data_IF_006447637105
#
_entry.id   IF_006447637105
#
_cell.length_a   1.000
_cell.length_b   1.000
_cell.length_c   1.000
_cell.angle_alpha   90.00
_cell.angle_beta   90.00
_cell.angle_gamma   90.00
#
_symmetry.space_group_name_H-M   'P 1'
#
loop_
_entity.id
_entity.type
_entity.pdbx_description
1 polymer ?
#
# COMPACT_ATOMS: atom_id res chain seq x y z
N UNK A 1 31.37 24.42 -14.68
CA UNK A 1 31.69 23.03 -13.51
C UNK A 1 30.36 22.69 -12.68
N UNK A 2 29.66 22.45 -13.90
CA UNK A 2 27.97 22.16 -13.38
C UNK A 2 27.69 20.83 -13.48
N UNK A 3 28.37 19.74 -14.84
CA UNK A 3 28.42 18.12 -15.03
C UNK A 3 29.84 17.64 -14.29
N UNK A 4 30.10 17.27 -13.13
CA UNK A 4 30.96 16.80 -12.74
C UNK A 4 29.86 15.05 -12.76
N UNK A 5 30.69 13.86 -13.13
CA UNK A 5 29.87 12.70 -13.24
C UNK A 5 31.14 11.72 -12.07
N UNK A 6 30.34 11.55 -11.12
CA UNK A 6 30.89 10.89 -10.29
C UNK A 6 30.23 9.57 -10.47
N UNK A 7 31.01 8.33 -10.84
CA UNK A 7 31.14 7.26 -10.92
C UNK A 7 30.54 6.38 -9.69
N UNK A 8 31.03 6.50 -8.69
CA UNK A 8 30.26 6.29 -7.54
C UNK A 8 29.35 6.56 -6.45
N UNK A 9 28.74 7.23 -7.09
CA UNK A 9 27.21 8.34 -6.76
C UNK A 9 26.24 7.36 -7.88
N UNK A 10 26.95 7.41 -9.24
CA UNK A 10 25.92 6.62 -10.26
C UNK A 10 25.92 5.34 -9.79
N UNK A 11 27.02 4.69 -9.49
CA UNK A 11 26.61 3.44 -9.07
C UNK A 11 25.77 2.93 -7.71
N UNK A 12 26.24 3.86 -6.99
CA UNK A 12 24.84 3.83 -5.61
C UNK A 12 23.59 4.26 -6.14
N UNK A 13 22.99 5.39 -6.84
CA UNK A 13 21.78 5.55 -7.31
C UNK A 13 20.88 4.28 -8.23
N UNK A 14 22.07 4.01 -9.24
CA UNK A 14 21.61 2.99 -9.81
C UNK A 14 21.00 1.34 -9.01
N UNK A 15 22.10 1.30 -7.87
CA UNK A 15 21.82 0.27 -6.99
C UNK A 15 20.42 0.83 -6.47
N UNK A 16 20.08 1.93 -5.55
CA UNK A 16 18.96 2.53 -4.69
C UNK A 16 17.49 2.28 -6.10
N UNK A 17 17.77 2.54 -7.56
CA UNK A 17 17.00 2.67 -8.18
C UNK A 17 16.34 1.30 -8.74
N UNK A 18 17.33 0.42 -8.89
CA UNK A 18 17.14 -0.94 -8.67
C UNK A 18 16.20 -1.71 -7.65
N UNK A 19 16.84 -1.41 -6.28
CA UNK A 19 15.74 -1.98 -5.66
C UNK A 19 14.43 -1.46 -5.19
N UNK A 20 14.17 -0.32 -5.42
CA UNK A 20 12.83 0.58 -5.92
C UNK A 20 11.94 -0.01 -6.76
N UNK A 21 13.10 -0.18 -8.59
CA UNK A 21 12.23 -1.00 -9.15
C UNK A 21 11.60 -1.92 -9.23
N UNK A 22 12.33 -3.27 -8.30
CA UNK A 22 11.96 -4.05 -8.07
C UNK A 22 11.16 -5.09 -7.03
N UNK A 23 10.94 -3.54 -6.20
CA UNK A 23 9.70 -3.11 -5.06
C UNK A 23 8.39 -2.73 -5.59
N UNK A 24 8.63 -1.82 -7.10
CA UNK A 24 7.11 -2.05 -7.65
C UNK A 24 6.92 -3.15 -8.24
N UNK A 25 7.74 -3.54 -8.95
CA UNK A 25 6.98 -4.49 -9.98
C UNK A 25 6.53 -5.58 -9.15
N UNK A 26 7.43 -6.44 -7.72
CA UNK A 26 6.55 -7.01 -7.08
C UNK A 26 5.17 -6.55 -6.79
N UNK A 27 4.46 -5.56 -6.30
CA UNK A 27 3.43 -4.69 -6.04
C UNK A 27 2.30 -4.72 -6.78
N UNK A 28 3.11 -4.71 -8.16
CA UNK A 28 2.40 -4.69 -9.36
C UNK A 28 2.22 -6.72 -9.94
N UNK A 29 3.04 -7.05 -9.58
CA UNK A 29 2.86 -8.76 -9.47
C UNK A 29 1.61 -9.07 -8.87
N UNK A 30 2.29 -8.81 -7.45
CA UNK A 30 0.76 -9.45 -6.69
C UNK A 30 -0.52 -8.75 -7.14
N UNK A 31 -0.69 -7.42 -7.44
CA UNK A 31 -1.99 -6.77 -7.79
C UNK A 31 -2.77 -7.33 -8.99
N UNK A 32 -1.60 -8.16 -9.89
CA UNK A 32 -2.17 -8.83 -11.12
C UNK A 32 -2.40 -10.49 -10.72
N UNK A 33 -1.16 -10.72 -9.29
CA UNK A 33 -2.13 -12.26 -9.02
C UNK A 33 -3.36 -12.50 -8.23
N UNK A 34 -3.90 -10.88 -7.72
CA UNK A 34 -5.16 -10.89 -6.87
C UNK A 34 -6.27 -10.65 -7.82
N UNK A 35 -5.81 -10.01 -8.83
CA UNK A 35 -6.88 -9.47 -9.99
C UNK A 35 -7.11 -10.80 -10.53
N UNK A 36 -6.49 -11.75 -11.17
CA UNK A 36 -6.52 -12.65 -11.47
C UNK A 36 -7.12 -13.82 -10.80
N UNK A 37 -7.72 -13.84 -9.32
CA UNK A 37 -8.38 -14.78 -8.82
C UNK A 37 -10.13 -13.99 -8.49
N UNK A 38 -9.93 -12.73 -8.39
CA UNK A 38 -11.32 -11.93 -8.68
C UNK A 38 -12.07 -12.39 -9.45
N UNK A 39 -11.18 -12.23 -10.91
CA UNK A 39 -11.58 -12.56 -12.27
C UNK A 39 -12.73 -13.71 -12.69
N UNK A 40 -12.39 -14.94 -11.71
CA UNK A 40 -12.61 -16.08 -11.28
C UNK A 40 -14.21 -15.83 -10.60
N UNK A 41 -14.43 -15.10 -9.93
CA UNK A 41 -15.62 -14.67 -8.64
C UNK A 41 -17.11 -14.22 -9.75
N UNK A 42 -16.67 -13.77 -11.11
CA UNK A 42 -17.47 -13.13 -12.12
C UNK A 42 -17.04 -11.73 -12.21
N UNK A 43 -18.60 -11.49 -12.95
CA UNK A 43 -18.66 -9.84 -14.01
C UNK A 43 -18.28 -9.11 -12.87
N UNK A 44 -19.67 -9.22 -11.98
CA UNK A 44 -19.97 -8.08 -11.09
C UNK A 44 -19.07 -8.06 -9.79
N UNK A 45 -18.52 -9.12 -9.35
CA UNK A 45 -17.55 -8.26 -8.07
C UNK A 45 -15.98 -8.12 -8.71
N UNK A 46 -15.68 -8.46 -9.78
CA UNK A 46 -14.60 -8.04 -10.82
C UNK A 46 -14.98 -6.16 -11.14
N UNK A 47 -15.86 -6.15 -11.18
CA UNK A 47 -16.17 -5.14 -11.61
C UNK A 47 -16.20 -4.18 -10.27
N UNK A 48 -17.14 -4.44 -9.39
CA UNK A 48 -16.79 -4.28 -7.90
C UNK A 48 -15.60 -3.90 -7.26
N UNK A 49 -14.64 -4.35 -7.92
CA UNK A 49 -13.68 -4.79 -7.21
C UNK A 49 -12.47 -3.87 -7.75
N UNK A 50 -12.53 -3.76 -9.33
CA UNK A 50 -12.09 -3.04 -10.01
C UNK A 50 -12.25 -1.39 -9.75
N UNK A 51 -13.43 -1.06 -8.94
CA UNK A 51 -14.84 0.56 -9.24
C UNK A 51 -13.71 0.78 -7.17
N UNK A 52 -13.88 -0.13 -6.46
CA UNK A 52 -13.00 -0.29 -5.27
C UNK A 52 -11.11 0.36 -5.61
N UNK A 53 -10.80 -0.32 -6.17
CA UNK A 53 -9.36 -0.14 -6.54
C UNK A 53 -9.30 1.61 -7.21
N UNK A 54 -9.80 1.82 -8.02
CA UNK A 54 -10.09 3.56 -8.10
C UNK A 54 -10.17 4.04 -6.89
N UNK A 55 -11.36 4.24 -5.92
CA UNK A 55 -11.50 4.46 -5.16
C UNK A 55 -9.75 4.20 -4.07
N UNK A 56 -9.16 3.40 -3.95
CA UNK A 56 -8.04 3.12 -2.93
C UNK A 56 -6.99 3.90 -3.45
N UNK A 57 -6.71 3.71 -5.13
CA UNK A 57 -5.64 4.82 -5.53
C UNK A 57 -5.84 6.03 -4.89
N UNK A 58 -6.71 7.03 -4.84
CA UNK A 58 -7.19 8.20 -4.48
C UNK A 58 -6.93 8.23 -2.90
N UNK A 59 -7.29 7.20 -1.74
CA UNK A 59 -7.20 7.41 -0.74
C UNK A 59 -5.22 6.82 -0.35
N UNK A 60 -4.63 5.73 -1.47
CA UNK A 60 -3.56 5.54 -0.82
C UNK A 60 -2.47 6.63 -1.17
N UNK A 61 -2.75 7.79 -2.54
CA UNK A 61 -1.58 8.66 -2.62
C UNK A 61 -1.32 9.55 -2.10
N UNK A 62 -1.73 9.83 -1.25
CA UNK A 62 -1.37 10.82 0.08
C UNK A 62 -0.22 10.49 1.01
N UNK A 63 -1.41 8.85 1.40
CA UNK A 63 0.05 7.98 2.33
C UNK A 63 1.28 7.89 1.42
N UNK A 64 1.33 7.49 0.44
CA UNK A 64 2.56 7.59 -0.23
C UNK A 64 3.59 8.58 -0.41
N UNK A 65 2.71 9.63 -0.49
CA UNK A 65 3.60 11.34 -0.60
C UNK A 65 4.03 11.65 0.68
N UNK A 66 3.04 11.20 2.04
CA UNK A 66 3.75 11.44 3.33
C UNK A 66 5.27 10.54 3.24
N UNK A 67 4.98 9.40 3.23
CA UNK A 67 6.32 7.97 3.26
C UNK A 67 7.24 8.60 2.52
N UNK A 68 7.15 9.35 0.95
CA UNK A 68 8.20 10.20 0.37
C UNK A 68 8.85 10.81 1.10
N UNK A 69 8.05 12.10 1.41
CA UNK A 69 8.58 12.79 2.21
C UNK A 69 9.39 12.73 3.73
N UNK A 70 8.98 11.97 4.29
CA UNK A 70 9.38 11.13 5.52
C UNK A 70 10.89 10.27 4.62
N UNK A 71 10.98 9.63 4.10
CA UNK A 71 12.12 8.89 3.35
C UNK A 71 13.29 10.34 2.57
N UNK A 72 12.78 11.80 2.04
CA UNK A 72 13.93 13.04 1.95
C UNK A 72 14.19 12.68 3.55
N UNK A 73 13.12 13.03 4.44
CA UNK A 73 14.05 14.16 5.86
C UNK A 73 15.16 12.70 6.27
N UNK A 74 14.63 11.70 6.51
CA UNK A 74 15.70 10.63 7.61
C UNK A 74 16.89 10.82 6.85
N UNK A 75 16.74 10.92 5.29
CA UNK A 75 17.78 10.71 4.46
C UNK A 75 18.86 11.54 4.67
N UNK A 76 18.35 12.98 4.79
CA UNK A 76 18.58 14.32 4.99
C UNK A 76 19.50 14.75 6.46
N UNK A 77 18.72 14.50 6.97
CA UNK A 77 18.87 14.07 8.22
C UNK A 77 20.27 12.89 9.05
N UNK A 78 20.05 12.01 8.17
CA UNK A 78 21.07 11.09 8.60
C UNK A 78 22.27 11.25 7.87
N UNK A 79 22.37 11.85 6.72
CA UNK A 79 23.37 12.48 6.51
C UNK A 79 24.37 13.41 7.30
N UNK A 80 23.25 14.12 7.96
CA UNK A 80 24.33 15.31 8.84
C UNK A 80 24.12 14.65 10.19
N UNK A 81 24.10 13.17 10.54
CA UNK A 81 23.74 12.90 12.00
C UNK A 81 23.20 13.51 12.64
N UNK A 82 22.32 13.90 12.62
CA UNK A 82 21.21 14.33 12.97
C UNK A 82 20.27 13.63 13.57
N UNK A 83 20.49 12.41 14.81
CA UNK A 83 19.09 11.20 14.80
C UNK A 83 18.30 12.17 16.06
N UNK A 84 18.42 12.96 16.59
CA UNK A 84 17.35 13.50 17.09
C UNK A 84 16.55 14.25 16.62
N UNK A 85 16.76 15.10 14.99
CA UNK A 85 15.54 15.03 14.36
C UNK A 85 15.20 13.89 13.52
N UNK A 86 15.95 13.02 13.24
CA UNK A 86 15.40 11.58 12.63
C UNK A 86 14.31 10.96 13.73
N UNK A 87 14.19 11.07 14.68
CA UNK A 87 13.30 10.73 15.98
C UNK A 87 12.22 11.40 15.92
N UNK A 88 12.61 12.67 15.75
CA UNK A 88 11.53 13.78 15.73
C UNK A 88 10.16 13.90 14.24
N UNK A 89 11.50 13.73 13.11
CA UNK A 89 10.26 13.37 11.70
C UNK A 89 9.73 12.11 11.69
N UNK A 90 10.48 10.97 11.86
CA UNK A 90 9.64 9.81 11.93
C UNK A 90 8.35 9.57 12.83
N UNK A 91 8.61 9.95 14.19
CA UNK A 91 6.73 10.58 15.37
C UNK A 91 6.00 11.30 14.03
N UNK A 92 6.88 11.96 13.73
CA UNK A 92 5.69 13.40 12.90
C UNK A 92 4.96 12.64 11.69
N UNK A 93 5.92 11.99 11.52
CA UNK A 93 5.45 11.24 10.10
C UNK A 93 4.34 10.29 9.80
N UNK A 94 4.66 9.53 11.06
CA UNK A 94 3.97 8.42 11.72
C UNK A 94 2.44 9.07 12.29
N UNK A 95 2.28 9.99 13.09
CA UNK A 95 0.97 10.76 13.30
C UNK A 95 0.54 11.07 12.52
N UNK A 96 1.02 11.90 10.56
CA UNK A 96 0.58 12.32 9.97
C UNK A 96 -0.23 11.19 9.17
N UNK A 97 0.27 10.13 8.97
CA UNK A 97 -0.20 8.57 8.57
C UNK A 97 -1.55 8.59 9.02
N UNK A 98 -1.37 8.06 10.69
CA UNK A 98 -2.40 7.43 11.25
C UNK A 98 -3.45 8.50 11.44
N UNK A 99 -3.76 9.74 11.64
CA UNK A 99 -4.00 10.76 11.33
C UNK A 99 -5.10 11.18 10.07
N UNK A 100 -4.24 10.82 8.78
CA UNK A 100 -4.26 10.64 7.40
C UNK A 100 -5.89 9.16 6.98
N UNK A 101 -5.19 7.97 7.61
CA UNK A 101 -5.38 6.69 7.63
C UNK A 101 -7.04 6.85 8.24
N UNK A 102 -6.98 7.24 9.60
CA UNK A 102 -8.51 7.75 9.81
C UNK A 102 -9.39 8.21 9.28
N UNK A 103 -8.80 9.50 8.90
CA UNK A 103 -9.85 10.58 7.96
C UNK A 103 -10.42 9.88 7.02
N UNK A 104 -9.50 9.30 5.94
CA UNK A 104 -9.73 8.30 5.14
C UNK A 104 -11.07 6.67 5.05
N UNK A 105 -10.12 6.68 6.61
CA UNK A 105 -11.39 5.20 7.27
C UNK A 105 -12.81 5.91 7.21
N UNK A 106 -12.78 7.20 7.85
CA UNK A 106 -14.21 7.52 8.31
C UNK A 106 -14.86 8.13 6.73
N UNK A 107 -14.12 8.67 5.47
CA UNK A 107 -14.71 8.57 4.37
C UNK A 107 -15.18 8.02 3.69
N UNK A 108 -14.64 6.61 3.56
CA UNK A 108 -14.66 5.45 2.99
C UNK A 108 -15.80 4.62 3.31
N UNK A 109 -15.86 4.73 4.46
CA UNK A 109 -17.20 4.00 5.32
C UNK A 109 -17.93 5.00 5.72
N UNK A 110 -18.33 5.85 5.54
CA UNK A 110 -19.53 6.89 5.59
C UNK A 110 -20.05 6.60 4.09
N UNK A 111 -19.40 7.05 3.59
CA UNK A 111 -19.56 7.84 1.89
C UNK A 111 -19.18 6.19 1.15
N UNK A 112 -19.28 5.57 1.46
CA UNK A 112 -19.17 4.04 0.53
C UNK A 112 -19.97 3.65 -0.54
N UNK A 113 -21.13 3.70 -0.41
CA UNK A 113 -22.09 3.96 -1.06
C UNK A 113 -21.68 4.94 -2.63
N UNK A 114 -21.94 6.30 -1.96
CA UNK A 114 -22.14 7.45 -3.08
C UNK A 114 -20.18 7.45 -3.80
N UNK A 115 -19.54 7.01 -3.33
CA UNK A 115 -17.99 6.93 -3.61
C UNK A 115 -18.12 5.87 -4.99
N UNK A 116 -18.74 4.66 -4.51
CA UNK A 116 -18.82 3.66 -5.23
C UNK A 116 -19.68 4.06 -6.87
N UNK A 117 -21.09 4.84 -6.39
CA UNK A 117 -21.79 5.49 -7.75
C UNK A 117 -21.16 6.40 -8.50
N UNK A 118 -19.89 7.02 -8.19
CA UNK A 118 -19.21 7.95 -9.08
C UNK A 118 -18.72 7.07 -10.45
N UNK A 119 -18.25 5.71 -10.09
CA UNK A 119 -17.49 4.95 -11.32
C UNK A 119 -18.79 4.19 -11.86
N UNK A 120 -19.75 3.44 -10.77
CA UNK A 120 -20.65 2.35 -11.36
C UNK A 120 -21.69 2.89 -11.16
N UNK A 121 -22.87 2.10 -12.39
CA UNK A 121 -24.44 2.57 -12.03
C UNK A 121 -25.18 1.15 -11.56
N UNK A 122 -24.60 0.10 -11.75
CA UNK A 122 -25.31 -1.15 -11.73
C UNK A 122 -25.41 -1.51 -9.79
N UNK A 123 -26.62 -1.43 -9.21
CA UNK A 123 -27.02 -1.56 -8.06
C UNK A 123 -26.17 -3.04 -7.63
N UNK A 124 -25.95 -3.39 -8.30
CA UNK A 124 -25.70 -5.21 -8.06
C UNK A 124 -24.10 -4.87 -7.30
N UNK A 125 -23.51 -4.59 -8.78
CA UNK A 125 -21.54 -4.20 -8.94
C UNK A 125 -21.76 -3.05 -7.33
N UNK A 126 -23.07 -2.10 -7.46
CA UNK A 126 -22.48 -1.02 -5.86
C UNK A 126 -22.70 -1.66 -4.62
N UNK A 127 -23.56 -2.77 -4.59
CA UNK A 127 -23.89 -3.65 -3.36
C UNK A 127 -22.26 -4.56 -3.02
N UNK A 128 -21.96 -5.11 -4.11
CA UNK A 128 -20.38 -5.62 -3.33
C UNK A 128 -19.34 -5.09 -3.32
N UNK A 129 -19.12 -3.87 -3.87
CA UNK A 129 -18.52 -2.36 -3.76
C UNK A 129 -18.53 -2.06 -2.41
N UNK A 130 -19.73 -1.47 -2.00
CA UNK A 130 -19.78 -1.18 -0.39
C UNK A 130 -19.56 -1.91 0.22
N UNK A 131 -19.82 -3.38 0.59
CA UNK A 131 -19.72 -4.61 1.66
C UNK A 131 -17.73 -4.78 1.49
N UNK A 132 -17.11 -4.64 0.45
CA UNK A 132 -15.90 -4.40 0.69
C UNK A 132 -15.22 -3.37 1.13
N UNK A 133 -15.83 -2.26 0.60
CA UNK A 133 -15.27 -0.62 0.67
C UNK A 133 -15.09 -0.92 2.77
N UNK A 134 -16.65 -1.44 2.97
CA UNK A 134 -16.66 -1.27 4.61
C UNK A 134 -15.49 -2.09 5.30
N UNK A 135 -15.38 -3.23 4.33
CA UNK A 135 -14.43 -4.13 5.13
C UNK A 135 -12.74 -3.59 5.08
N UNK A 136 -12.94 -3.19 3.93
CA UNK A 136 -11.35 -2.73 3.77
C UNK A 136 -11.01 -1.53 4.41
N UNK A 137 -12.08 -0.59 4.75
CA UNK A 137 -11.92 0.73 5.26
C UNK A 137 -11.30 0.94 6.61
N UNK A 138 -11.55 -0.16 7.49
CA UNK A 138 -11.47 -0.60 8.98
C UNK A 138 -10.12 -0.37 9.13
N UNK A 139 -9.35 -1.18 7.73
CA UNK A 139 -8.14 -1.74 7.57
C UNK A 139 -7.20 -0.92 7.65
N UNK A 140 -7.35 0.67 6.66
CA UNK A 140 -6.79 1.97 6.18
C UNK A 140 -6.01 2.62 7.34
N UNK A 141 -5.83 2.10 8.67
CA UNK A 141 -4.70 2.35 9.62
C UNK A 141 -3.47 1.52 9.67
N UNK A 142 -3.42 -0.14 9.08
CA UNK A 142 -2.31 -0.08 9.21
C UNK A 142 -1.50 -0.32 7.80
N UNK A 143 -1.86 0.27 5.97
CA UNK A 143 -1.29 0.41 5.32
C UNK A 143 -0.53 2.05 5.54
N UNK A 144 -1.54 3.34 6.66
CA UNK A 144 -0.70 4.50 6.94
C UNK A 144 0.67 3.89 7.73
N UNK A 145 0.47 3.28 8.58
CA UNK A 145 1.58 2.52 9.33
C UNK A 145 3.33 1.92 7.96
N UNK A 146 2.31 0.81 7.50
CA UNK A 146 3.24 0.05 6.82
C UNK A 146 3.84 0.83 6.06
N UNK A 147 3.30 1.82 5.59
CA UNK A 147 4.00 2.99 4.55
C UNK A 147 4.97 4.50 5.12
N UNK A 148 4.58 4.41 6.18
CA UNK A 148 5.26 5.16 6.92
C UNK A 148 6.86 4.44 7.86
N UNK A 149 6.59 3.57 8.30
CA UNK A 149 7.78 2.64 8.37
C UNK A 149 8.47 2.27 7.13
N UNK A 150 8.35 1.78 5.90
CA UNK A 150 8.71 1.86 4.69
C UNK A 150 9.46 3.18 4.22
N UNK A 151 8.52 4.22 4.64
CA UNK A 151 9.47 5.67 4.48
C UNK A 151 10.76 6.19 4.78
N UNK A 152 10.38 5.30 6.22
CA UNK A 152 12.13 5.62 7.67
C UNK A 152 12.98 4.81 6.94
N UNK A 153 12.81 3.52 6.33
CA UNK A 153 13.81 2.30 6.21
C UNK A 153 14.23 2.79 4.78
N UNK A 154 13.88 3.11 3.94
CA UNK A 154 14.16 3.85 2.80
C UNK A 154 15.01 4.67 2.82
N UNK A 155 14.67 5.76 3.70
CA UNK A 155 15.25 7.09 4.06
C UNK A 155 16.62 7.00 4.89
N UNK A 156 17.37 5.54 5.71
CA UNK A 156 18.09 5.19 5.88
C UNK A 156 18.80 4.57 5.19
N UNK A 157 18.27 4.09 4.22
CA UNK A 157 18.78 3.20 2.94
C UNK A 157 18.82 1.76 3.12
N UNK A 158 18.28 1.07 3.99
CA UNK A 158 17.82 -0.06 4.08
C UNK A 158 16.89 -0.43 3.17
N UNK A 159 17.38 -0.82 2.10
CA UNK A 159 16.12 -1.24 1.41
C UNK A 159 15.92 -2.61 1.07
N UNK A 160 16.43 -3.24 1.68
CA UNK A 160 16.53 -5.10 2.35
C UNK A 160 15.24 -5.28 2.93
N UNK A 161 14.98 -4.38 3.98
CA UNK A 161 13.63 -4.41 4.81
C UNK A 161 12.71 -4.62 3.65
N UNK A 162 12.04 -3.05 3.18
CA UNK A 162 11.63 -2.89 1.98
C UNK A 162 11.25 -3.59 1.60
N UNK A 163 11.98 -4.32 0.86
CA UNK A 163 11.78 -5.49 -0.67
C UNK A 163 11.01 -6.41 -0.16
N UNK A 164 12.07 -7.18 1.36
CA UNK A 164 11.42 -8.16 2.02
C UNK A 164 10.11 -8.09 2.50
N UNK A 165 9.36 -7.05 2.75
CA UNK A 165 8.33 -6.45 3.79
C UNK A 165 7.45 -6.74 2.81
N UNK A 166 7.79 -6.35 1.38
CA UNK A 166 6.91 -6.03 -0.04
C UNK A 166 6.77 -7.41 -0.19
N UNK A 167 7.72 -8.38 -0.42
CA UNK A 167 7.45 -9.36 -0.89
C UNK A 167 6.84 -10.21 0.14
N UNK A 168 6.49 -9.98 1.11
CA UNK A 168 5.88 -11.04 2.35
C UNK A 168 4.42 -10.15 2.23
N UNK A 169 3.99 -9.22 1.82
CA UNK A 169 2.85 -8.41 1.86
C UNK A 169 2.17 -9.00 0.64
N UNK A 170 3.05 -9.05 -0.84
CA UNK A 170 2.22 -9.46 -1.47
C UNK A 170 1.82 -10.75 -1.86
N UNK A 171 2.97 -11.63 -1.33
CA UNK A 171 2.45 -13.01 -1.30
C UNK A 171 1.61 -13.74 -0.42
N UNK A 172 1.69 -13.24 0.79
CA UNK A 172 0.74 -13.36 1.68
C UNK A 172 -0.79 -13.11 1.18
N UNK A 173 -0.75 -12.25 0.39
CA UNK A 173 -2.70 -11.65 -0.34
C UNK A 173 -2.34 -12.41 -1.23
N UNK A 174 -1.91 -12.97 -1.90
CA UNK A 174 -2.50 -14.25 -3.27
C UNK A 174 -1.90 -15.66 -2.54
N UNK A 175 -1.41 -15.94 -1.22
CA UNK A 175 -1.34 -17.15 -1.00
C UNK A 175 -2.54 -17.64 -0.07
N UNK A 176 -3.37 -16.20 0.84
CA UNK A 176 -4.83 -16.01 1.56
C UNK A 176 -5.70 -16.26 0.66
N UNK A 177 -6.03 -15.23 -0.41
CA UNK A 177 -7.10 -14.81 -1.09
C UNK A 177 -6.90 -16.13 -2.13
N UNK A 178 -6.39 -17.24 -3.02
CA UNK A 178 -6.67 -18.23 -3.78
C UNK A 178 -6.95 -19.53 -2.67
N UNK A 179 -6.77 -19.65 -1.46
CA UNK A 179 -7.73 -20.55 -0.91
C UNK A 179 -9.11 -19.95 -0.57
N UNK A 180 -9.11 -19.35 -0.15
CA UNK A 180 -9.82 -18.53 0.52
C UNK A 180 -11.41 -18.42 -0.74
N UNK A 181 -10.79 -17.77 -1.41
CA UNK A 181 -11.94 -17.43 -3.04
C UNK A 181 -12.35 -19.29 -3.79
N UNK A 182 -11.06 -19.77 -4.01
CA UNK A 182 -11.22 -21.09 -5.02
C UNK A 182 -11.61 -21.99 -4.16
N UNK A 183 -11.29 -22.70 -2.79
CA UNK A 183 -11.56 -23.74 -2.10
C UNK A 183 -12.65 -23.64 -1.47
N UNK A 184 -12.47 -22.11 -0.38
CA UNK A 184 -14.11 -22.27 0.81
C UNK A 184 -15.23 -21.45 0.00
N UNK A 185 -14.77 -21.03 -1.16
CA UNK A 185 -15.85 -20.24 -1.98
C UNK A 185 -16.36 -19.33 -1.81
N UNK A 186 -15.66 -18.74 -0.32
CA UNK A 186 -15.95 -17.11 -0.19
C UNK A 186 -16.17 -15.74 -0.93
N UNK A 187 -17.45 -15.21 -1.05
CA UNK A 187 -17.30 -13.86 -2.29
C UNK A 187 -16.24 -12.58 -1.78
N UNK A 188 -16.53 -11.76 -2.46
CA UNK A 188 -15.93 -10.60 -2.32
C UNK A 188 -15.45 -10.43 -0.62
N UNK A 189 -15.60 -10.58 0.18
CA UNK A 189 -15.27 -10.21 1.58
C UNK A 189 -14.09 -11.23 1.84
N UNK A 190 -13.42 -12.13 1.07
CA UNK A 190 -12.20 -13.06 1.11
C UNK A 190 -11.01 -11.92 1.08
N UNK A 191 -11.18 -10.88 0.21
CA UNK A 191 -10.10 -9.75 -0.43
C UNK A 191 -9.60 -9.45 0.93
N UNK A 192 -10.69 -8.35 1.92
CA UNK A 192 -10.20 -7.62 2.88
C UNK A 192 -9.32 -8.45 3.67
N UNK A 193 -9.70 -10.06 3.75
CA UNK A 193 -9.01 -10.51 5.03
C UNK A 193 -7.30 -10.82 3.92
N UNK A 194 -7.23 -11.39 3.32
CA UNK A 194 -6.23 -11.59 2.46
C UNK A 194 -5.22 -10.13 2.38
N UNK A 195 -5.83 -9.22 2.57
CA UNK A 195 -5.04 -7.78 2.39
C UNK A 195 -4.48 -7.37 4.17
N UNK A 196 -5.52 -7.69 4.83
CA UNK A 196 -4.94 -8.37 6.19
C UNK A 196 -3.97 -8.77 6.20
N UNK A 197 -3.76 -10.29 5.97
CA UNK A 197 -2.90 -10.90 6.17
C UNK A 197 -1.86 -10.42 5.90
N UNK A 198 -1.36 -9.61 4.70
CA UNK A 198 -0.27 -9.12 3.89
C UNK A 198 0.19 -7.80 4.49
N UNK A 199 -0.87 -7.19 5.36
CA UNK A 199 -0.32 -5.78 6.41
C UNK A 199 0.15 -6.70 7.18
N UNK A 200 -0.33 -7.18 8.08
CA UNK A 200 0.20 -8.02 9.25
C UNK A 200 1.74 -8.98 8.97
N UNK A 201 1.27 -9.49 7.95
CA UNK A 201 3.43 -9.86 7.27
C UNK A 201 4.16 -9.43 7.49
N UNK A 202 3.61 -7.92 7.00
CA UNK A 202 4.77 -6.87 6.59
C UNK A 202 4.79 -6.38 7.80
N UNK A 203 4.62 -6.37 9.09
CA UNK A 203 4.77 -5.35 10.12
C UNK A 203 5.77 -6.62 10.68
N UNK A 204 4.87 -8.07 10.58
CA UNK A 204 6.51 -8.57 11.34
C UNK A 204 7.71 -8.88 10.44
N UNK A 205 7.99 -8.95 9.52
CA UNK A 205 8.84 -9.14 8.41
C UNK A 205 10.14 -7.87 8.57
#
# INVERSE_FOLDING_TARGET
KWLIFDRSLLKRTIAYGWASAMQQATVQLGKIGVQAIVNTMGVSVAAAFTAVNRIDDFAYTPEQNIAHAMTALMAQNKGAKRNDRMREGFRCGLVLETIYGILIFIVCFVFARHLMMLFVKDEEVIGHGVTYLHLISIMYILPAITNGLQGFFRGIGDLKITLISSFVNMGLRVLVAAPLVLVCGFGIEALPFSYLAGWIGMLVA
#
